data_IF_245405322012
#
_entry.id   IF_245405322012
#
_cell.length_a   1.000
_cell.length_b   1.000
_cell.length_c   1.000
_cell.angle_alpha   90.00
_cell.angle_beta   90.00
_cell.angle_gamma   90.00
#
_symmetry.space_group_name_H-M   'P 1'
#
loop_
_entity.id
_entity.type
_entity.pdbx_description
1 polymer ?
#
# COMPACT_ATOMS: atom_id res chain seq x y z
N UNK A 1 -10.34 20.22 -5.04
CA UNK A 1 -9.94 19.14 -5.00
C UNK A 1 -8.64 18.30 -4.09
N UNK A 2 -7.72 19.64 -3.72
CA UNK A 2 -6.84 19.49 -2.90
C UNK A 2 -6.96 18.65 -1.12
N UNK A 3 -8.23 19.02 -0.71
CA UNK A 3 -8.87 18.61 0.43
C UNK A 3 -9.03 17.13 0.33
N UNK A 4 -9.90 16.66 -0.51
CA UNK A 4 -9.68 15.40 -0.83
C UNK A 4 -8.89 14.37 -0.79
N UNK A 5 -7.64 14.91 -1.44
CA UNK A 5 -6.71 14.35 -2.00
C UNK A 5 -5.58 14.47 -0.68
N UNK A 6 -5.67 15.62 0.09
CA UNK A 6 -4.67 15.15 1.74
C UNK A 6 -6.04 14.15 2.62
N UNK A 7 -6.99 14.39 2.51
CA UNK A 7 -7.60 12.93 3.11
C UNK A 7 -7.02 11.62 3.14
N UNK A 8 -7.58 11.46 1.52
CA UNK A 8 -7.01 10.03 1.17
C UNK A 8 -5.25 9.87 1.58
N UNK A 9 -4.81 10.36 1.50
CA UNK A 9 -3.05 10.45 1.80
C UNK A 9 -3.17 9.99 3.09
N UNK A 10 -3.90 11.03 4.20
CA UNK A 10 -4.26 10.99 5.83
C UNK A 10 -4.47 9.73 5.86
N UNK A 11 -5.77 9.20 5.52
CA UNK A 11 -6.42 7.71 5.21
C UNK A 11 -5.50 6.54 5.15
N UNK A 12 -4.22 6.23 3.68
CA UNK A 12 -3.21 5.57 3.50
C UNK A 12 -2.08 5.63 4.42
N UNK A 13 -1.82 6.30 4.80
CA UNK A 13 -0.95 6.75 5.90
C UNK A 13 -1.30 5.96 7.56
N UNK A 14 -2.09 6.37 7.79
CA UNK A 14 -3.10 5.21 8.66
C UNK A 14 -3.30 4.28 8.34
N UNK A 15 -3.63 4.06 7.10
CA UNK A 15 -3.83 2.22 7.10
C UNK A 15 -2.19 1.70 6.88
N UNK A 16 -1.32 2.15 6.59
CA UNK A 16 0.14 1.65 6.40
C UNK A 16 0.61 1.21 8.20
N UNK A 17 0.31 2.24 8.80
CA UNK A 17 0.45 2.05 10.29
C UNK A 17 0.06 1.33 10.78
N UNK A 18 -1.77 0.65 10.08
CA UNK A 18 -2.44 -0.40 10.64
C UNK A 18 -2.05 -1.57 10.02
N UNK A 19 -1.56 -1.74 9.47
CA UNK A 19 -0.86 -3.11 8.40
C UNK A 19 0.50 -3.06 9.23
N UNK A 20 1.09 -2.06 9.75
CA UNK A 20 2.23 -1.98 11.01
C UNK A 20 1.57 -2.68 12.38
N UNK A 21 0.95 -2.44 12.63
CA UNK A 21 0.57 -3.07 14.18
C UNK A 21 0.19 -4.50 13.62
N UNK A 22 -1.00 -5.03 12.78
CA UNK A 22 -1.15 -6.29 12.36
C UNK A 22 -0.20 -7.29 11.87
N UNK A 23 1.54 -6.75 11.11
CA UNK A 23 2.49 -7.29 11.16
C UNK A 23 3.30 -7.62 12.26
N UNK A 24 2.78 -6.70 13.99
CA UNK A 24 3.51 -7.10 14.63
C UNK A 24 2.72 -8.24 15.64
N UNK A 25 1.47 -7.86 16.04
CA UNK A 25 0.43 -8.03 17.11
C UNK A 25 0.25 -9.65 16.30
N UNK A 26 -0.25 -9.71 15.56
CA UNK A 26 -0.82 -11.22 14.30
C UNK A 26 -0.24 -11.03 13.10
N UNK A 27 0.89 -11.79 13.28
CA UNK A 27 1.87 -11.82 11.92
C UNK A 27 1.37 -12.82 11.39
N UNK A 28 0.88 -13.98 11.51
CA UNK A 28 -0.12 -15.15 10.44
C UNK A 28 -1.19 -14.58 9.94
N UNK A 29 -2.05 -13.81 10.58
CA UNK A 29 -3.59 -12.80 9.88
C UNK A 29 -2.34 -12.25 8.79
N UNK A 30 -1.57 -11.34 9.14
CA UNK A 30 -0.62 -10.49 8.05
C UNK A 30 -0.59 -11.14 6.79
N UNK A 31 0.01 -12.51 6.99
CA UNK A 31 0.60 -13.80 6.20
C UNK A 31 -0.56 -14.23 5.59
N UNK A 32 -1.82 -14.58 6.08
CA UNK A 32 -3.46 -15.22 5.59
C UNK A 32 -3.97 -14.26 4.79
N UNK A 33 -3.72 -12.62 5.09
CA UNK A 33 -4.40 -11.82 3.83
C UNK A 33 -3.34 -11.34 2.81
N UNK A 34 -2.34 -11.73 2.72
CA UNK A 34 -1.26 -11.63 1.46
C UNK A 34 -1.62 -12.80 0.99
N UNK A 35 -1.83 -13.89 1.32
CA UNK A 35 -2.20 -15.24 0.63
C UNK A 35 -3.65 -14.52 -0.27
N UNK A 36 -4.69 -14.27 0.32
CA UNK A 36 -6.00 -13.93 -0.56
C UNK A 36 -5.67 -12.52 -0.82
N UNK A 37 -4.55 -12.27 -1.45
CA UNK A 37 -4.81 -11.07 -2.85
C UNK A 37 -4.42 -11.77 -3.81
N UNK A 38 -4.99 -11.29 -4.78
CA UNK A 38 -5.67 -11.69 -6.33
C UNK A 38 -6.43 -13.20 -6.02
N UNK A 39 -7.05 -14.01 -5.11
CA UNK A 39 -7.31 -14.98 -5.31
C UNK A 39 -8.68 -14.68 -6.32
N UNK A 40 -9.72 -13.64 -5.77
CA UNK A 40 -10.87 -13.64 -6.77
C UNK A 40 -10.58 -12.32 -7.37
N UNK A 41 -11.72 -12.75 -8.37
CA UNK A 41 -11.58 -11.10 -9.63
C UNK A 41 -11.72 -9.91 -8.71
N UNK A 42 -12.40 -9.94 -7.98
CA UNK A 42 -13.38 -8.98 -6.82
C UNK A 42 -12.36 -8.14 -5.79
N UNK A 43 -11.46 -9.60 -5.08
CA UNK A 43 -10.34 -8.99 -4.55
C UNK A 43 -9.37 -8.09 -5.45
N UNK A 44 -8.82 -8.52 -6.69
CA UNK A 44 -7.99 -8.14 -7.25
C UNK A 44 -7.97 -6.55 -7.65
N UNK A 45 -8.86 -6.97 -8.61
CA UNK A 45 -9.52 -5.23 -9.10
C UNK A 45 -9.66 -4.53 -7.77
N UNK A 46 -10.57 -4.57 -6.55
CA UNK A 46 -10.72 -3.99 -5.68
C UNK A 46 -9.13 -3.38 -5.06
N UNK A 47 -8.43 -4.59 -4.88
CA UNK A 47 -7.12 -3.93 -4.39
C UNK A 47 -6.05 -3.41 -5.22
N UNK A 48 -6.41 -3.13 -6.79
CA UNK A 48 -5.81 -2.01 -7.68
C UNK A 48 -6.49 -1.37 -8.05
N UNK A 49 -7.67 -1.22 -7.72
CA UNK A 49 -8.46 0.12 -7.91
C UNK A 49 -8.20 1.18 -6.82
N UNK A 50 -8.00 0.05 -4.95
CA UNK A 50 -7.89 0.86 -4.07
C UNK A 50 -6.13 1.72 -4.18
N UNK A 51 -5.48 0.95 -4.89
CA UNK A 51 -4.50 1.58 -4.82
C UNK A 51 -3.72 2.37 -5.82
N UNK A 52 -4.73 2.46 -6.86
CA UNK A 52 -4.93 3.43 -7.56
C UNK A 52 -5.72 4.90 -7.22
N UNK A 53 -6.53 4.76 -6.44
CA UNK A 53 -6.91 6.04 -5.94
C UNK A 53 -5.57 6.53 -4.61
N UNK A 54 -5.14 5.77 -4.16
CA UNK A 54 -4.29 5.96 -2.98
C UNK A 54 -3.23 6.63 -3.80
N UNK A 55 -2.99 6.40 -4.81
CA UNK A 55 -1.96 7.13 -5.77
C UNK A 55 -2.01 7.62 -6.70
N UNK A 56 -3.32 8.19 -6.67
CA UNK A 56 -3.89 9.64 -6.93
C UNK A 56 -3.49 10.85 -5.81
N UNK A 57 -4.27 9.95 -5.04
CA UNK A 57 -4.13 10.84 -3.61
C UNK A 57 -2.84 11.52 -3.53
N UNK A 58 -1.64 10.49 -3.20
CA UNK A 58 -0.20 11.30 -3.53
C UNK A 58 0.35 12.21 -4.52
N UNK A 59 0.00 12.22 -5.87
CA UNK A 59 0.02 12.85 -7.52
C UNK A 59 -0.40 14.06 -6.87
N UNK A 60 -1.55 13.91 -6.23
CA UNK A 60 -2.42 15.48 -6.22
C UNK A 60 -2.44 16.13 -5.15
N UNK A 61 -1.70 15.47 -3.66
CA UNK A 61 -1.05 16.21 -2.25
C UNK A 61 -0.08 16.66 -2.65
N UNK A 62 0.75 16.01 -3.56
CA UNK A 62 2.43 16.24 -4.02
C UNK A 62 2.39 17.79 -3.24
N UNK A 63 2.40 18.70 -4.44
CA UNK A 63 2.43 20.28 -4.04
C UNK A 63 1.84 20.76 -2.17
N UNK A 64 1.06 20.10 -1.76
CA UNK A 64 0.40 20.12 -0.45
C UNK A 64 1.47 19.83 0.68
N UNK A 65 2.38 18.55 0.30
CA UNK A 65 3.59 17.98 0.98
C UNK A 65 4.73 18.58 1.47
N UNK A 66 5.42 18.20 2.62
CA UNK A 66 6.20 18.58 3.22
C UNK A 66 7.30 18.17 2.17
N UNK A 67 7.29 17.13 1.17
CA UNK A 67 8.40 16.22 0.45
C UNK A 67 7.00 16.30 -1.05
N UNK A 68 7.55 17.03 -1.98
CA UNK A 68 6.73 17.35 -3.49
C UNK A 68 6.85 16.22 -4.02
N UNK A 69 8.58 16.37 -4.36
CA UNK A 69 8.80 15.29 -5.37
C UNK A 69 8.69 13.77 -4.49
N UNK A 70 9.16 13.35 -3.15
CA UNK A 70 8.90 11.94 -2.78
C UNK A 70 7.07 11.89 -3.43
N UNK A 71 6.55 12.39 -3.12
CA UNK A 71 4.98 12.11 -2.77
C UNK A 71 4.58 11.81 -4.45
N UNK A 72 5.10 13.33 -5.23
CA UNK A 72 4.92 12.68 -6.99
C UNK A 72 5.51 11.88 -7.49
N UNK A 73 6.61 11.01 -7.38
CA UNK A 73 7.61 10.16 -7.88
C UNK A 73 6.83 8.80 -7.26
N UNK A 74 6.61 8.72 -5.86
CA UNK A 74 5.67 7.65 -5.97
C UNK A 74 4.56 7.27 -6.01
N UNK A 75 3.90 8.08 -6.29
CA UNK A 75 2.00 8.13 -6.85
C UNK A 75 2.86 7.48 -7.91
N UNK A 76 3.60 8.37 -9.11
CA UNK A 76 3.37 8.10 -10.61
C UNK A 76 3.72 6.56 -10.54
N UNK A 77 4.95 5.93 -9.76
CA UNK A 77 5.23 4.76 -9.83
C UNK A 77 4.27 3.73 -9.31
N UNK A 78 3.62 3.87 -8.43
CA UNK A 78 2.63 3.40 -7.83
C UNK A 78 1.01 3.25 -8.66
N UNK A 79 0.93 4.31 -9.76
CA UNK A 79 -0.26 4.58 -10.35
C UNK A 79 0.16 3.81 -11.57
N UNK A 80 1.49 4.18 -12.24
CA UNK A 80 2.26 3.20 -13.50
C UNK A 80 2.55 1.17 -13.08
N UNK A 81 2.52 0.77 -12.27
CA UNK A 81 2.58 -0.08 -11.64
C UNK A 81 1.30 -0.97 -11.47
N UNK A 82 0.53 -0.17 -10.95
CA UNK A 82 -0.96 -0.50 -10.69
C UNK A 82 -1.95 -1.13 -11.85
N UNK A 83 -1.64 -0.04 -12.92
CA UNK A 83 -2.24 -0.08 -14.97
C UNK A 83 -1.44 -1.32 -15.35
N UNK A 84 -0.68 -1.67 -14.94
CA UNK A 84 0.65 -2.86 -15.61
C UNK A 84 0.07 -4.06 -15.06
N UNK A 85 -0.10 -4.17 -13.35
CA UNK A 85 -1.24 -4.97 -12.83
C UNK A 85 -2.51 -5.49 -13.51
N UNK A 86 -3.24 -4.60 -13.56
CA UNK A 86 -4.61 -4.94 -14.47
C UNK A 86 -4.49 -5.63 -16.03
N UNK A 87 -3.31 -5.42 -16.81
CA UNK A 87 -2.60 -6.17 -17.63
C UNK A 87 -2.34 -7.63 -17.89
N UNK A 88 -1.83 -7.93 -16.63
CA UNK A 88 -1.14 -9.20 -16.51
C UNK A 88 -2.08 -9.96 -15.60
N UNK A 89 -2.35 -11.18 -16.06
CA UNK A 89 -3.12 -12.43 -16.09
C UNK A 89 -3.18 -12.69 -14.20
N UNK A 90 -4.51 -12.85 -13.62
CA UNK A 90 -4.83 -12.28 -12.52
C UNK A 90 -4.08 -13.68 -11.80
N UNK A 91 -3.88 -14.76 -12.58
CA UNK A 91 -3.30 -16.07 -12.25
C UNK A 91 -1.55 -16.07 -11.72
N UNK A 92 -1.75 -14.96 -12.46
CA UNK A 92 -0.12 -14.46 -12.20
C UNK A 92 -0.11 -13.57 -11.25
N UNK A 93 -0.73 -12.64 -11.00
CA UNK A 93 -0.93 -11.84 -9.84
C UNK A 93 -1.17 -12.64 -8.18
N UNK A 94 -2.09 -13.60 -8.44
CA UNK A 94 -2.47 -14.65 -7.06
C UNK A 94 -0.66 -15.53 -7.14
N UNK A 95 -0.64 -15.92 -8.01
CA UNK A 95 0.66 -17.13 -7.82
C UNK A 95 2.19 -15.64 -6.89
N UNK A 96 2.40 -14.60 -7.83
CA UNK A 96 3.49 -13.99 -7.32
C UNK A 96 2.83 -13.90 -5.69
N UNK A 97 1.66 -13.46 -5.69
CA UNK A 97 1.08 -13.10 -3.84
C UNK A 97 1.59 -14.30 -2.80
N UNK A 98 1.04 -15.57 -3.40
CA UNK A 98 1.36 -16.78 -2.67
C UNK A 98 3.04 -16.86 -2.83
N UNK A 99 4.25 -17.07 -3.49
CA UNK A 99 5.62 -16.76 -3.28
C UNK A 99 6.11 -16.13 -2.17
N UNK A 100 5.41 -14.92 -2.25
CA UNK A 100 5.58 -13.83 -1.50
C UNK A 100 5.16 -14.19 0.35
N UNK A 101 4.00 -14.71 0.27
CA UNK A 101 3.34 -15.14 1.41
C UNK A 101 4.58 -16.51 2.03
N UNK A 102 4.77 -17.06 0.96
CA UNK A 102 5.67 -18.54 1.26
C UNK A 102 7.17 -17.84 2.05
N UNK A 103 7.80 -17.00 1.22
CA UNK A 103 9.06 -16.43 1.79
C UNK A 103 8.58 -15.42 2.89
N UNK A 104 7.52 -14.78 3.38
CA UNK A 104 7.66 -13.69 4.25
C UNK A 104 7.09 -14.99 5.64
N UNK A 105 7.42 -15.10 6.14
CA UNK A 105 7.47 -15.84 7.08
C UNK A 105 6.98 -15.27 8.47
N UNK A 106 5.85 -15.40 9.49
CA UNK A 106 5.34 -14.75 10.70
C UNK A 106 6.35 -13.88 11.56
N UNK A 107 7.84 -14.14 11.56
CA UNK A 107 8.51 -13.80 12.28
C UNK A 107 9.27 -12.66 11.20
N UNK A 108 9.18 -12.80 10.17
CA UNK A 108 9.97 -11.75 8.74
C UNK A 108 8.75 -10.37 9.02
N UNK A 109 7.73 -10.84 9.03
CA UNK A 109 6.59 -9.72 9.32
C UNK A 109 6.88 -9.17 10.63
N UNK A 110 7.09 -9.55 11.53
CA UNK A 110 7.39 -9.19 12.79
C UNK A 110 8.38 -7.99 12.53
N UNK A 111 9.62 -8.37 12.01
CA UNK A 111 10.74 -7.82 11.59
C UNK A 111 10.37 -6.91 10.73
N UNK A 112 9.56 -6.70 9.67
CA UNK A 112 9.49 -5.99 8.51
C UNK A 112 8.20 -4.54 9.43
N UNK A 113 8.01 -5.06 10.12
CA UNK A 113 6.45 -4.05 11.13
C UNK A 113 7.63 -2.86 11.60
N UNK A 114 8.78 -2.38 11.96
CA UNK A 114 9.03 -1.01 12.31
C UNK A 114 9.51 -0.13 10.87
N UNK A 115 9.25 -0.93 10.09
CA UNK A 115 10.03 -0.11 8.80
C UNK A 115 8.51 0.20 8.10
N UNK A 116 7.20 -0.49 7.92
CA UNK A 116 6.21 -0.84 7.36
C UNK A 116 5.78 0.84 8.56
N UNK A 117 6.04 0.45 9.79
CA UNK A 117 5.47 2.20 10.71
C UNK A 117 6.15 3.18 10.17
N UNK A 118 7.13 3.16 10.09
CA UNK A 118 8.04 4.65 9.83
C UNK A 118 7.03 5.05 8.85
N UNK A 119 7.29 4.15 7.52
CA UNK A 119 6.42 4.91 6.08
C UNK A 119 5.61 5.36 6.03
N UNK A 120 4.93 4.76 7.34
CA UNK A 120 3.04 5.16 7.54
C UNK A 120 3.14 6.58 8.00
N UNK A 121 4.10 6.48 9.13
CA UNK A 121 4.15 7.91 9.80
C UNK A 121 5.05 9.26 9.05
N UNK A 122 5.85 8.29 8.04
CA UNK A 122 6.14 9.15 7.47
C UNK A 122 5.58 9.66 6.10
N UNK A 123 4.65 9.41 6.10
CA UNK A 123 3.44 9.48 5.05
C UNK A 123 2.50 10.75 5.42
N UNK A 124 2.12 10.32 6.56
CA UNK A 124 1.36 11.29 8.29
C UNK A 124 2.24 12.83 8.16
N UNK A 125 3.24 12.08 8.73
CA UNK A 125 3.87 13.41 8.85
C UNK A 125 4.13 14.74 7.32
N UNK A 126 4.22 14.42 6.14
CA UNK A 126 4.67 14.63 5.21
C UNK A 126 3.51 15.62 4.58
N UNK A 127 2.57 15.11 5.23
CA UNK A 127 1.03 15.86 4.78
C UNK A 127 0.28 16.57 5.57
N UNK A 128 0.35 16.27 7.39
CA UNK A 128 0.15 17.05 7.90
C UNK A 128 0.30 18.20 8.48
N UNK A 129 1.50 18.48 7.88
CA UNK A 129 1.48 19.92 7.96
C UNK A 129 0.47 20.90 7.98
#
# INVERSE_FOLDING_TARGET
MTIAAKWIVVLFGVYIVFCGVIMLVKPAKARELLRKAGSTNLINNGEITFRMILSLGLILAAELSRFPNIFSVTGWFMLFSSFILYLIPRKLHQSFSLKFAEFLTPNRFRILSPITFLLGSFILYGILK
#
